data_IF_344724259236
#
_entry.id   IF_344724259236
#
_cell.length_a   1.000
_cell.length_b   1.000
_cell.length_c   1.000
_cell.angle_alpha   90.00
_cell.angle_beta   90.00
_cell.angle_gamma   90.00
#
_symmetry.space_group_name_H-M   'P 1'
#
loop_
_entity.id
_entity.type
_entity.pdbx_description
1 polymer ?
#
# COMPACT_ATOMS: atom_id res chain seq x y z
N UNK A 1 2.17 10.29 -10.73
CA UNK A 1 0.82 8.99 -11.39
C UNK A 1 1.77 7.43 -10.84
N UNK A 2 0.91 6.85 -10.25
CA UNK A 2 1.21 5.53 -9.89
C UNK A 2 0.70 4.38 -11.14
N UNK A 3 1.39 3.31 -10.71
CA UNK A 3 1.17 2.38 -11.53
C UNK A 3 1.60 0.85 -10.71
N UNK A 4 0.65 -0.06 -11.30
CA UNK A 4 1.05 -1.54 -10.17
C UNK A 4 1.81 -2.51 -11.47
N UNK A 5 2.54 -3.30 -11.45
CA UNK A 5 2.72 -4.42 -12.04
C UNK A 5 3.70 -5.65 -11.08
N UNK A 6 2.67 -6.93 -11.27
CA UNK A 6 2.83 -8.00 -10.97
C UNK A 6 3.67 -8.49 -10.90
N UNK A 7 4.25 -9.34 -9.92
CA UNK A 7 5.55 -9.58 -9.28
C UNK A 7 6.02 -10.93 -10.18
N UNK A 8 7.13 -11.42 -10.91
CA UNK A 8 7.53 -12.09 -11.48
C UNK A 8 6.88 -13.52 -11.31
N UNK A 9 6.12 -13.80 -10.20
CA UNK A 9 6.03 -15.32 -9.63
C UNK A 9 4.70 -15.23 -9.60
N UNK A 10 3.72 -14.05 -9.19
CA UNK A 10 2.49 -13.45 -9.53
C UNK A 10 2.39 -13.57 -7.75
N UNK A 11 2.75 -13.64 -7.13
CA UNK A 11 2.71 -13.99 -5.07
C UNK A 11 2.29 -12.66 -5.18
N UNK A 12 2.33 -11.45 -5.69
CA UNK A 12 1.68 -9.99 -5.61
C UNK A 12 2.39 -9.07 -6.22
N UNK A 13 2.41 -7.94 -6.28
CA UNK A 13 2.78 -6.85 -7.06
C UNK A 13 3.53 -5.82 -6.34
N UNK A 14 4.02 -5.11 -7.78
CA UNK A 14 4.81 -3.75 -6.70
C UNK A 14 4.04 -2.27 -7.58
N UNK A 15 3.85 -1.81 -6.34
CA UNK A 15 3.58 -0.42 -6.28
C UNK A 15 4.43 0.59 -6.36
N UNK A 16 4.37 1.36 -8.21
CA UNK A 16 5.66 2.52 -8.36
C UNK A 16 4.50 3.81 -8.32
N UNK A 17 5.28 4.39 -8.16
CA UNK A 17 5.35 6.14 -8.14
C UNK A 17 6.50 7.16 -8.26
N UNK A 18 5.85 8.12 -8.24
CA UNK A 18 6.93 9.84 -8.05
C UNK A 18 7.43 9.78 -5.86
N UNK A 19 7.79 10.02 -5.87
CA UNK A 19 8.45 10.50 -4.73
C UNK A 19 7.37 11.06 -3.70
N UNK A 20 6.34 12.28 -4.37
CA UNK A 20 5.65 12.81 -4.48
C UNK A 20 4.16 12.49 -3.50
N UNK A 21 4.13 11.26 -4.93
CA UNK A 21 3.15 10.69 -5.62
C UNK A 21 2.69 9.02 -4.22
N UNK A 22 3.69 8.95 -4.08
CA UNK A 22 3.76 7.78 -2.75
C UNK A 22 3.80 8.60 -1.06
N UNK A 23 4.48 9.38 -1.10
CA UNK A 23 3.55 10.31 0.50
C UNK A 23 2.62 10.57 0.42
N UNK A 24 2.34 11.08 -0.75
CA UNK A 24 0.83 11.78 -0.41
C UNK A 24 -0.36 10.38 -0.45
N UNK A 25 0.32 9.48 -1.39
CA UNK A 25 -0.41 8.53 -1.02
C UNK A 25 -0.61 7.46 0.70
N UNK A 26 0.55 7.68 0.86
CA UNK A 26 0.84 7.12 2.48
C UNK A 26 0.39 8.21 3.38
N UNK A 27 0.03 9.85 3.35
CA UNK A 27 -0.83 10.74 4.03
C UNK A 27 -1.76 10.07 4.28
N UNK A 28 -2.38 9.85 2.68
CA UNK A 28 -3.95 9.82 2.82
C UNK A 28 -4.70 8.52 3.26
N UNK A 29 -3.86 7.47 3.30
CA UNK A 29 -3.75 6.22 4.11
C UNK A 29 -3.95 6.63 5.34
N UNK A 30 -2.68 7.13 5.77
CA UNK A 30 -2.67 7.26 7.11
C UNK A 30 -3.41 8.16 8.29
N UNK A 31 -4.16 8.79 7.66
CA UNK A 31 -5.67 9.75 7.96
C UNK A 31 -6.93 8.75 8.68
N UNK A 32 -7.25 7.82 7.51
CA UNK A 32 -8.39 6.80 7.66
C UNK A 32 -7.46 5.56 8.90
N UNK A 33 -6.58 5.65 9.27
CA UNK A 33 -6.26 4.77 10.42
C UNK A 33 -5.69 5.11 11.59
N UNK A 34 -5.12 6.28 11.65
CA UNK A 34 -5.70 7.24 12.94
C UNK A 34 -7.00 7.30 13.01
N UNK A 35 -7.68 7.63 12.39
CA UNK A 35 -9.04 8.18 12.71
C UNK A 35 -10.21 6.34 13.60
N UNK A 36 -10.14 7.20 15.26
CA UNK A 36 -11.42 6.25 16.06
C UNK A 36 -12.51 5.71 15.14
N UNK A 37 -12.49 5.31 14.54
CA UNK A 37 -13.49 4.82 13.48
C UNK A 37 -13.35 3.26 13.66
N UNK A 38 -12.53 2.53 14.23
CA UNK A 38 -12.29 1.07 14.73
C UNK A 38 -13.06 0.86 15.99
N UNK A 39 -14.05 1.10 16.43
CA UNK A 39 -14.42 0.43 17.38
C UNK A 39 -13.81 -0.86 17.90
N UNK A 40 -14.14 -1.34 18.79
CA UNK A 40 -12.80 -2.24 19.64
C UNK A 40 -12.91 -3.60 19.51
N UNK A 41 -14.03 -3.62 19.08
CA UNK A 41 -15.15 -4.92 19.86
C UNK A 41 -14.92 -5.85 18.97
N UNK A 42 -13.86 -5.99 17.37
CA UNK A 42 -13.67 -7.30 17.29
C UNK A 42 -12.21 -7.53 17.13
N UNK A 43 -11.55 -8.57 16.93
CA UNK A 43 -9.85 -8.82 16.95
C UNK A 43 -9.77 -8.48 15.66
N UNK A 44 -9.22 -7.47 15.74
CA UNK A 44 -8.72 -6.43 14.52
C UNK A 44 -7.35 -6.54 14.58
N UNK A 45 -6.57 -7.11 15.47
CA UNK A 45 -4.96 -7.28 15.79
C UNK A 45 -4.41 -8.04 14.29
N UNK A 46 -4.62 -8.13 13.63
CA UNK A 46 -4.91 -9.15 11.95
C UNK A 46 -4.56 -8.28 11.32
N UNK A 47 -5.79 -7.47 10.98
CA UNK A 47 -6.02 -6.13 9.99
C UNK A 47 -5.47 -5.17 10.42
N UNK A 48 -4.53 -4.51 11.19
CA UNK A 48 -3.86 -3.78 11.41
C UNK A 48 -2.84 -3.29 11.57
N UNK A 49 -2.51 -4.92 11.29
CA UNK A 49 -0.46 -5.20 11.16
C UNK A 49 -0.84 -5.39 9.61
N UNK A 50 -1.58 -5.71 9.21
CA UNK A 50 -1.50 -5.85 7.36
C UNK A 50 -1.33 -4.08 7.00
N UNK A 51 -2.47 -3.77 6.96
CA UNK A 51 -1.71 -1.83 6.96
C UNK A 51 -0.92 -1.64 7.27
N UNK A 52 -0.49 -1.46 8.51
CA UNK A 52 0.76 -0.99 9.35
C UNK A 52 1.93 -1.69 7.95
N UNK A 53 1.78 -3.09 8.07
CA UNK A 53 3.07 -3.47 6.70
C UNK A 53 2.51 -2.71 5.39
N UNK A 54 1.93 -2.75 5.32
CA UNK A 54 1.62 -1.40 3.78
C UNK A 54 1.93 -0.21 3.73
N UNK A 55 1.74 0.42 4.97
CA UNK A 55 2.54 1.83 5.09
C UNK A 55 3.82 1.87 5.16
N UNK A 56 4.29 0.79 5.76
CA UNK A 56 6.04 0.61 6.26
C UNK A 56 6.59 0.37 4.55
N UNK A 57 5.75 -0.38 4.08
CA UNK A 57 6.25 -0.58 2.84
C UNK A 57 6.27 0.71 2.24
N UNK A 58 5.35 1.09 1.72
CA UNK A 58 5.03 2.77 1.00
C UNK A 58 6.14 3.47 1.66
N UNK A 59 6.45 4.05 2.93
CA UNK A 59 7.12 4.62 3.73
C UNK A 59 8.85 4.91 3.31
N UNK A 60 9.13 3.24 3.19
CA UNK A 60 10.32 2.74 2.67
C UNK A 60 11.07 2.95 1.32
N UNK A 61 9.69 3.17 0.49
CA UNK A 61 10.19 2.97 -0.85
C UNK A 61 9.97 4.82 -1.04
N UNK A 62 9.44 5.48 -0.60
CA UNK A 62 9.80 7.19 -0.79
C UNK A 62 10.77 7.57 0.05
N UNK A 63 11.60 7.10 0.53
CA UNK A 63 12.47 7.16 1.47
C UNK A 63 13.88 6.71 1.02
N UNK A 64 13.63 5.87 -0.22
CA UNK A 64 15.01 5.70 -1.23
C UNK A 64 15.47 3.88 -0.64
N UNK A 65 14.57 3.22 0.12
CA UNK A 65 14.94 2.27 0.98
C UNK A 65 14.70 0.83 0.13
N UNK A 66 13.98 0.87 -0.77
CA UNK A 66 13.54 -0.18 -1.31
C UNK A 66 13.93 -0.18 -2.96
N UNK A 67 12.67 -0.39 -3.67
CA UNK A 67 13.80 -0.16 -5.30
C UNK A 67 13.33 1.13 -5.59
N UNK A 68 13.86 1.28 -6.77
CA UNK A 68 14.22 2.73 -7.37
C UNK A 68 14.08 2.43 -9.09
N UNK A 69 14.00 3.23 -9.95
CA UNK A 69 14.14 3.48 -11.17
C UNK A 69 14.63 4.59 -11.50
N UNK A 70 15.07 5.16 -12.48
CA UNK A 70 15.50 6.14 -13.16
C UNK A 70 14.46 7.13 -14.28
N UNK A 71 13.78 5.62 -14.42
CA UNK A 71 12.91 5.78 -15.57
C UNK A 71 11.40 5.43 -15.35
N UNK A 72 10.35 6.35 -15.78
CA UNK A 72 9.08 5.65 -15.98
C UNK A 72 8.49 4.73 -16.79
N UNK A 73 7.62 3.83 -16.29
CA UNK A 73 6.91 2.81 -17.27
C UNK A 73 6.10 3.57 -18.50
N UNK A 74 5.95 4.74 -18.38
CA UNK A 74 4.71 5.43 -19.22
C UNK A 74 5.43 6.36 -20.30
N UNK A 75 6.80 7.01 -20.14
CA UNK A 75 7.17 7.96 -20.76
C UNK A 75 8.51 8.20 -20.72
N UNK A 76 9.01 8.75 -21.75
CA UNK A 76 10.99 8.97 -22.01
C UNK A 76 11.12 10.17 -20.92
N UNK A 77 10.45 10.70 -19.90
CA UNK A 77 10.95 11.48 -18.86
C UNK A 77 11.57 10.52 -18.29
N UNK A 78 13.19 11.25 -17.69
CA UNK A 78 14.02 11.02 -16.76
C UNK A 78 13.39 11.20 -15.02
N UNK A 79 12.19 10.69 -14.87
CA UNK A 79 11.91 10.70 -13.66
C UNK A 79 12.61 9.82 -12.81
N UNK A 80 12.82 9.93 -11.65
CA UNK A 80 12.66 8.56 -10.42
C UNK A 80 11.41 8.25 -9.98
N UNK A 81 11.56 7.41 -10.46
CA UNK A 81 10.00 6.23 -9.65
C UNK A 81 10.74 5.50 -8.36
N UNK A 82 10.04 5.44 -7.29
CA UNK A 82 10.30 4.41 -6.64
C UNK A 82 8.99 3.33 -6.76
N UNK A 83 9.29 2.07 -5.89
CA UNK A 83 8.37 0.95 -5.39
C UNK A 83 8.58 0.32 -4.34
N UNK A 84 7.45 -0.53 -3.91
CA UNK A 84 8.00 -1.41 -3.00
C UNK A 84 7.12 -2.73 -3.52
N UNK A 85 7.61 -3.58 -2.58
CA UNK A 85 6.31 -5.08 -3.19
C UNK A 85 5.24 -5.75 -2.29
N UNK A 86 4.16 -5.48 -2.37
CA UNK A 86 3.19 -6.04 -1.67
C UNK A 86 2.69 -7.11 -2.06
N UNK A 87 2.09 -8.01 -1.15
CA UNK A 87 1.60 -9.38 -1.31
C UNK A 87 0.34 -9.17 -1.93
N UNK A 88 -0.73 -10.08 -2.30
CA UNK A 88 -2.13 -10.31 -2.43
C UNK A 88 -3.30 -9.86 -1.79
N UNK A 89 -2.88 -10.05 -0.69
CA UNK A 89 -3.39 -10.12 1.18
C UNK A 89 -3.22 -8.78 0.99
N UNK A 90 -2.20 -8.07 1.19
CA UNK A 90 -1.96 -6.31 1.45
C UNK A 90 -2.94 -5.55 0.21
N UNK A 91 -2.70 -5.41 -1.01
CA UNK A 91 -3.34 -5.19 -1.60
C UNK A 91 -4.94 -5.35 -2.14
N UNK A 92 -5.77 -6.43 -1.59
CA UNK A 92 -6.81 -6.73 -1.68
C UNK A 92 -6.92 -5.69 0.09
N UNK A 93 -6.80 -5.48 0.97
CA UNK A 93 -7.12 -4.29 1.95
C UNK A 93 -6.45 -2.95 1.60
N UNK A 94 -5.90 -2.64 0.86
CA UNK A 94 -5.14 -1.54 0.17
C UNK A 94 -6.59 -0.85 -1.10
N UNK A 95 -7.00 -1.82 -1.80
CA UNK A 95 -8.07 -1.29 -2.82
C UNK A 95 -9.92 -1.72 -2.48
N UNK A 96 -10.10 -2.19 -1.10
CA UNK A 96 -11.46 -2.25 -0.43
C UNK A 96 -12.11 -0.99 -0.38
N UNK A 97 -13.80 -0.50 -0.51
CA UNK A 97 -14.15 0.46 0.27
C UNK A 97 -14.25 0.17 1.81
N UNK A 98 -13.93 1.32 2.11
CA UNK A 98 -14.07 1.39 3.89
C UNK A 98 -15.06 0.49 4.54
N UNK A 99 -16.08 0.77 3.74
CA UNK A 99 -17.30 0.38 4.20
C UNK A 99 -17.93 -1.48 4.63
N UNK A 100 -16.35 -2.28 3.76
CA UNK A 100 -16.50 -3.18 3.75
C UNK A 100 -15.42 -3.95 4.65
N UNK A 101 -14.46 -3.03 5.39
CA UNK A 101 -13.61 -4.08 6.40
C UNK A 101 -13.66 -4.70 7.30
N UNK A 102 -15.06 -4.23 7.82
CA UNK A 102 -15.41 -4.92 9.25
C UNK A 102 -16.09 -6.66 9.20
N UNK A 103 -16.67 -6.62 7.73
CA UNK A 103 -16.95 -7.81 7.31
C UNK A 103 -15.91 -8.72 6.87
N UNK A 104 -15.02 -8.38 6.04
CA UNK A 104 -14.22 -9.10 6.09
C UNK A 104 -12.97 -9.72 7.27
N UNK A 105 -12.71 -8.69 7.83
CA UNK A 105 -11.82 -8.97 8.86
C UNK A 105 -12.14 -10.26 9.76
N UNK A 106 -13.82 -10.12 10.23
CA UNK A 106 -14.75 -11.70 10.68
C UNK A 106 -14.87 -12.93 9.95
N UNK A 107 -14.38 -12.72 8.38
CA UNK A 107 -14.03 -13.59 8.17
C UNK A 107 -12.94 -14.49 7.98
N UNK A 108 -11.99 -13.98 8.43
CA UNK A 108 -10.41 -14.27 8.32
C UNK A 108 -10.15 -14.49 9.85
N UNK A 109 -10.46 -14.56 10.59
CA UNK A 109 -10.81 -14.94 12.52
C UNK A 109 -11.71 -16.47 12.26
#
# INVERSE_FOLDING_TARGET
MFYIKPTKNAIGFQLWGSREDLSELYDSFSIFFNDQIYDSDLEFDSCDKIISGVLYEIRKAFNDSRLKRNSGHLSGSESVYYGCCLSWVQGIFLFRPLDTSKVYCQLIN
#
